data_IF_590402326346
#
_entry.id   IF_590402326346
#
_cell.length_a   1.000
_cell.length_b   1.000
_cell.length_c   1.000
_cell.angle_alpha   90.00
_cell.angle_beta   90.00
_cell.angle_gamma   90.00
#
_symmetry.space_group_name_H-M   'P 1'
#
loop_
_entity.id
_entity.type
_entity.pdbx_description
1 polymer ?
#
# COMPACT_ATOMS: atom_id res chain seq x y z
N UNK A 1 -0.32 -0.38 21.67
CA UNK A 1 0.97 0.18 20.82
C UNK A 1 0.46 1.33 20.30
N UNK A 2 0.90 2.57 20.26
CA UNK A 2 0.60 3.90 19.86
C UNK A 2 0.95 3.55 18.67
N UNK A 3 -0.45 4.00 17.78
CA UNK A 3 -0.30 3.98 16.49
C UNK A 3 0.36 5.99 15.97
N UNK A 4 1.13 4.90 15.24
CA UNK A 4 2.04 6.29 14.65
C UNK A 4 1.35 6.93 13.19
N UNK A 5 0.63 7.82 14.04
CA UNK A 5 -0.27 8.66 12.70
C UNK A 5 0.83 10.00 12.07
N UNK A 6 0.78 9.44 10.85
CA UNK A 6 1.60 10.95 9.55
C UNK A 6 0.59 11.66 9.80
N UNK A 7 0.79 12.64 9.79
CA UNK A 7 -0.20 14.35 9.46
C UNK A 7 0.46 15.24 8.27
N UNK A 8 0.00 15.67 7.49
CA UNK A 8 0.36 16.35 7.18
C UNK A 8 0.31 18.22 7.23
N UNK A 9 1.11 18.62 7.83
CA UNK A 9 0.85 19.91 8.19
C UNK A 9 1.33 21.23 7.33
N UNK A 10 0.52 22.41 6.48
CA UNK A 10 0.48 23.51 6.05
C UNK A 10 -0.48 24.17 5.61
N UNK A 11 -0.35 25.31 5.17
CA UNK A 11 -1.16 26.04 4.59
C UNK A 11 -2.28 25.37 3.44
N UNK A 12 -1.60 25.03 2.88
CA UNK A 12 -2.48 24.12 1.28
C UNK A 12 -3.02 22.71 2.17
N UNK A 13 -2.78 22.24 2.99
CA UNK A 13 -3.52 20.47 3.74
C UNK A 13 -5.02 21.27 4.02
N UNK A 14 -5.65 20.69 3.12
CA UNK A 14 -7.42 20.80 3.58
C UNK A 14 -8.06 19.63 4.48
N UNK A 15 -7.61 18.46 4.25
CA UNK A 15 -7.94 17.60 4.95
C UNK A 15 -6.67 16.06 5.32
N UNK A 16 -6.80 15.34 6.13
CA UNK A 16 -6.44 14.25 6.76
C UNK A 16 -7.41 13.69 6.30
N UNK A 17 -7.09 12.02 6.51
CA UNK A 17 -7.89 10.59 6.45
C UNK A 17 -7.12 9.92 6.74
N UNK A 18 -7.36 8.76 7.47
CA UNK A 18 -6.78 8.05 8.14
C UNK A 18 -7.54 6.73 7.60
N UNK A 19 -6.51 5.71 6.93
CA UNK A 19 -7.25 4.84 6.52
C UNK A 19 -6.51 3.59 7.44
N UNK A 20 -7.74 2.68 8.33
CA UNK A 20 -7.44 1.05 8.91
C UNK A 20 -7.06 0.39 7.75
N UNK A 21 -5.86 -0.47 8.05
CA UNK A 21 -6.07 -1.93 7.81
C UNK A 21 -6.73 -3.15 8.55
N UNK A 22 -7.59 -3.79 7.68
CA UNK A 22 -7.98 -5.06 8.89
C UNK A 22 -7.05 -5.83 8.91
N UNK A 23 -6.86 -6.08 9.99
CA UNK A 23 -5.92 -7.61 10.10
C UNK A 23 -6.13 -8.90 9.28
N UNK A 24 -4.52 -8.94 8.90
CA UNK A 24 -4.43 -10.51 7.84
C UNK A 24 -4.72 -11.52 8.77
N UNK A 25 -6.26 -12.35 7.71
CA UNK A 25 -6.55 -13.88 8.43
C UNK A 25 -5.33 -14.52 8.61
N UNK A 26 -4.90 -15.77 9.53
CA UNK A 26 -4.17 -16.38 9.90
C UNK A 26 -4.10 -17.31 8.27
N UNK A 27 -5.22 -17.28 8.21
CA UNK A 27 -5.19 -18.42 6.45
C UNK A 27 -4.13 -17.96 5.59
N UNK A 28 -4.02 -16.43 5.83
CA UNK A 28 -3.19 -15.70 4.53
C UNK A 28 -1.80 -15.93 4.57
N UNK A 29 -1.30 -17.00 3.94
CA UNK A 29 0.08 -16.73 3.82
C UNK A 29 0.50 -16.57 2.45
N UNK A 30 2.18 -16.31 2.14
CA UNK A 30 2.93 -16.45 1.03
C UNK A 30 2.68 -17.54 0.17
N UNK A 31 2.66 -19.01 0.62
CA UNK A 31 1.95 -19.91 -0.25
C UNK A 31 0.67 -20.71 -0.10
N UNK A 32 -0.44 -19.36 0.48
CA UNK A 32 -1.41 -19.45 -0.26
C UNK A 32 -1.87 -18.64 -1.38
N UNK A 33 -1.31 -17.53 -1.13
CA UNK A 33 -1.26 -16.35 -2.95
C UNK A 33 -0.91 -16.68 -3.41
N UNK A 34 0.64 -17.67 -3.67
CA UNK A 34 1.25 -18.13 -4.79
C UNK A 34 2.01 -19.29 -4.01
N UNK A 35 1.48 -20.16 -4.52
CA UNK A 35 1.21 -21.97 -4.30
C UNK A 35 2.12 -22.19 -5.73
N UNK A 36 3.05 -23.17 -5.36
CA UNK A 36 3.76 -23.67 -6.64
C UNK A 36 2.90 -24.16 -8.01
N UNK A 37 1.81 -24.22 -7.95
CA UNK A 37 0.28 -25.20 -8.73
C UNK A 37 -0.91 -24.11 -8.80
N UNK A 38 -1.36 -23.75 -9.35
CA UNK A 38 -3.08 -23.09 -9.40
C UNK A 38 -4.14 -23.92 -9.87
N UNK A 39 -4.64 -24.65 -9.76
CA UNK A 39 -5.80 -25.60 -9.98
C UNK A 39 -7.08 -24.28 -10.43
N UNK A 40 -7.37 -23.90 -11.57
CA UNK A 40 -8.15 -22.66 -11.44
C UNK A 40 -9.90 -23.17 -11.21
N UNK A 41 -9.77 -24.31 -11.14
CA UNK A 41 -11.33 -25.31 -10.82
C UNK A 41 -11.58 -25.19 -9.40
N UNK A 42 -10.30 -25.65 -8.87
CA UNK A 42 -10.55 -26.48 -7.33
C UNK A 42 -9.76 -25.10 -6.54
N UNK A 43 -9.15 -24.69 -6.48
CA UNK A 43 -8.73 -23.61 -5.62
C UNK A 43 -9.04 -22.87 -5.14
N UNK A 44 -9.25 -22.13 -3.95
CA UNK A 44 -9.61 -21.09 -2.94
C UNK A 44 -8.17 -20.11 -3.16
N UNK A 45 -9.43 -18.79 -3.80
CA UNK A 45 -8.45 -17.47 -3.55
C UNK A 45 -8.43 -17.12 -2.57
N UNK A 46 -7.50 -16.82 -1.79
CA UNK A 46 -7.43 -15.99 -0.65
C UNK A 46 -8.00 -14.60 -0.63
N UNK A 47 -8.74 -13.84 0.11
CA UNK A 47 -8.99 -12.42 0.18
C UNK A 47 -8.24 -11.83 0.62
N UNK A 48 -7.33 -10.26 0.53
CA UNK A 48 -6.76 -9.70 1.30
C UNK A 48 -7.58 -8.79 1.51
N UNK A 49 -7.92 -8.48 2.79
CA UNK A 49 -8.74 -7.22 3.00
C UNK A 49 -7.88 -6.11 2.74
N UNK A 50 -8.66 -5.26 1.64
CA UNK A 50 -8.58 -3.88 0.94
C UNK A 50 -9.32 -3.26 1.75
N UNK A 51 -8.35 -1.60 2.07
CA UNK A 51 -9.67 -0.24 2.47
C UNK A 51 -10.06 -0.05 1.67
N UNK A 52 -11.61 0.01 1.58
CA UNK A 52 -12.75 0.73 1.25
C UNK A 52 -12.95 2.05 1.39
N UNK A 53 -12.22 3.37 1.00
CA UNK A 53 -12.51 4.29 1.63
C UNK A 53 -13.94 4.48 0.78
N UNK A 54 -15.16 5.44 1.31
CA UNK A 54 -16.56 5.95 0.47
C UNK A 54 -16.48 7.24 0.18
N UNK A 55 -16.68 7.93 -0.87
CA UNK A 55 -17.05 9.25 -0.71
C UNK A 55 -15.83 10.01 -0.73
N UNK A 56 -15.67 11.30 -0.68
CA UNK A 56 -15.13 11.98 -0.33
C UNK A 56 -13.56 11.46 0.21
N UNK A 57 -13.37 10.25 1.22
CA UNK A 57 -12.39 9.95 1.99
C UNK A 57 -11.12 8.90 0.48
N UNK A 58 -11.90 9.18 -0.42
CA UNK A 58 -11.01 8.18 -1.09
C UNK A 58 -10.60 9.27 -2.31
N UNK A 59 -10.73 10.26 -2.45
CA UNK A 59 -10.33 11.48 -3.41
C UNK A 59 -9.14 11.99 -2.45
N UNK A 60 -8.05 11.70 -2.79
CA UNK A 60 -6.96 12.35 -2.16
C UNK A 60 -5.61 12.85 -3.04
N UNK A 61 -4.87 13.39 -2.71
CA UNK A 61 -4.04 14.41 -3.53
C UNK A 61 -2.84 13.22 -3.16
N UNK A 62 -2.50 12.73 -1.93
CA UNK A 62 -1.23 12.36 -1.49
C UNK A 62 -1.83 11.67 -0.29
N UNK A 63 -1.18 9.87 -0.55
CA UNK A 63 -1.00 8.84 -0.12
C UNK A 63 -0.27 8.73 0.95
N UNK A 64 0.20 8.42 1.93
CA UNK A 64 1.35 8.31 2.86
C UNK A 64 0.47 6.33 3.41
N UNK A 65 1.90 5.81 3.40
CA UNK A 65 2.29 4.35 3.64
C UNK A 65 3.45 4.19 4.42
N UNK A 66 3.26 3.75 5.54
CA UNK A 66 4.43 2.98 6.61
C UNK A 66 4.47 1.55 5.75
N UNK A 67 5.59 1.43 5.46
CA UNK A 67 6.24 0.14 4.94
C UNK A 67 6.93 -0.62 6.59
N UNK A 68 6.30 -2.11 6.37
CA UNK A 68 6.73 -2.74 7.55
C UNK A 68 8.02 -3.73 6.84
N UNK A 69 9.26 -3.01 7.81
CA UNK A 69 10.24 -3.82 6.98
C UNK A 69 11.38 -4.22 8.77
N UNK A 70 11.35 -4.97 8.86
CA UNK A 70 11.85 -6.23 9.99
C UNK A 70 13.41 -6.87 9.60
N UNK A 71 13.56 -6.67 8.47
CA UNK A 71 14.59 -7.22 7.43
C UNK A 71 14.46 -8.50 6.45
N UNK A 72 15.38 -8.60 5.66
CA UNK A 72 15.06 -9.76 4.70
C UNK A 72 15.70 -11.19 5.23
N UNK A 73 14.89 -12.14 5.16
CA UNK A 73 15.17 -13.44 5.34
C UNK A 73 13.88 -14.19 4.44
N UNK A 74 13.84 -15.66 4.49
CA UNK A 74 13.27 -16.41 3.48
C UNK A 74 11.56 -15.90 3.34
N UNK A 75 10.78 -16.07 5.38
CA UNK A 75 9.51 -15.37 5.25
C UNK A 75 9.12 -13.88 5.10
N UNK A 76 10.04 -12.77 5.25
CA UNK A 76 10.40 -11.54 5.46
C UNK A 76 10.53 -10.58 3.90
N UNK A 77 10.71 -9.43 3.79
CA UNK A 77 11.03 -8.70 2.56
C UNK A 77 10.38 -8.89 1.69
N UNK A 78 10.74 -9.87 0.16
CA UNK A 78 9.82 -9.63 -0.67
C UNK A 78 8.48 -10.72 -0.31
N UNK A 79 8.24 -12.01 0.54
CA UNK A 79 7.34 -12.34 0.99
C UNK A 79 6.53 -12.50 2.09
N UNK A 80 6.34 -11.03 2.72
CA UNK A 80 5.98 -10.68 3.58
C UNK A 80 4.69 -10.11 3.28
N UNK A 81 3.74 -10.88 3.42
CA UNK A 81 2.11 -10.95 3.00
C UNK A 81 1.55 -9.21 3.76
N UNK A 82 2.05 -9.25 5.01
CA UNK A 82 1.17 -7.49 5.57
C UNK A 82 2.08 -6.40 4.61
N UNK A 83 3.62 -6.45 4.48
CA UNK A 83 4.34 -5.46 3.26
C UNK A 83 3.41 -5.68 1.66
N UNK A 84 2.78 -6.64 1.51
CA UNK A 84 1.76 -6.71 0.45
C UNK A 84 0.45 -6.66 0.54
N UNK A 85 -0.04 -6.63 1.76
CA UNK A 85 -1.44 -5.61 2.07
C UNK A 85 -1.00 -3.88 1.87
N UNK A 86 0.03 -3.67 2.29
CA UNK A 86 -0.07 -2.18 2.39
C UNK A 86 0.73 -1.39 1.44
N UNK A 87 1.00 -2.31 -0.11
CA UNK A 87 1.65 -2.02 -1.26
C UNK A 87 0.11 -2.38 -1.72
N UNK A 88 -0.78 -3.16 -1.80
CA UNK A 88 -2.20 -3.08 -2.27
C UNK A 88 -2.99 -2.45 -2.08
N UNK A 89 -3.00 -2.09 -0.75
CA UNK A 89 -3.97 -0.97 -0.06
C UNK A 89 -3.61 0.84 -1.05
N UNK A 90 -1.98 0.50 -0.72
CA UNK A 90 -1.67 2.11 -1.44
C UNK A 90 -1.85 2.16 -2.53
N UNK A 91 -1.67 0.94 -3.58
CA UNK A 91 -2.18 1.13 -4.83
C UNK A 91 -3.81 1.01 -5.10
N UNK A 92 -4.47 0.25 -4.48
CA UNK A 92 -5.86 0.79 -4.63
C UNK A 92 -6.46 2.63 -4.36
N UNK A 93 -6.05 2.60 -3.27
CA UNK A 93 -6.07 4.00 -3.03
C UNK A 93 -5.95 5.07 -4.08
N UNK A 94 -4.55 5.33 -4.75
CA UNK A 94 -4.07 5.35 -5.70
C UNK A 94 -4.90 5.49 -6.92
N UNK A 95 -4.95 4.59 -7.53
CA UNK A 95 -6.10 3.93 -8.41
C UNK A 95 -7.30 4.77 -8.32
N UNK A 96 -8.45 4.33 -7.34
CA UNK A 96 -9.43 4.86 -6.76
C UNK A 96 -9.36 6.82 -6.72
N UNK A 97 -8.56 6.93 -6.37
CA UNK A 97 -8.30 8.84 -6.30
C UNK A 97 -7.99 9.07 -7.74
N UNK A 98 -7.26 8.73 -8.30
CA UNK A 98 -7.35 8.32 -9.77
C UNK A 98 -8.40 8.68 -10.94
N UNK A 99 -9.68 8.07 -10.42
CA UNK A 99 -10.62 7.98 -10.76
C UNK A 99 -11.23 9.26 -11.17
N UNK A 100 -11.05 10.30 -10.37
CA UNK A 100 -11.37 11.93 -10.36
C UNK A 100 -11.28 12.79 -11.95
N UNK A 101 -12.21 13.28 -12.22
CA UNK A 101 -12.88 13.71 -13.83
C UNK A 101 -11.13 15.33 -13.39
N UNK A 102 -10.87 16.05 -12.46
CA UNK A 102 -9.77 17.12 -12.52
C UNK A 102 -8.61 16.90 -11.86
N UNK A 103 -7.72 17.01 -12.84
CA UNK A 103 -6.08 16.43 -12.51
C UNK A 103 -5.94 15.10 -11.40
N UNK A 104 -5.94 14.05 -12.31
CA UNK A 104 -5.55 12.41 -11.78
C UNK A 104 -4.32 12.25 -11.19
N UNK A 105 -3.82 13.29 -11.16
CA UNK A 105 -2.37 12.92 -10.17
C UNK A 105 -2.52 12.75 -8.93
N UNK A 106 -1.92 11.71 -8.57
CA UNK A 106 -1.80 11.20 -7.15
C UNK A 106 -0.50 11.07 -6.73
N UNK A 107 0.21 11.20 -5.65
CA UNK A 107 1.54 11.02 -5.40
C UNK A 107 1.24 10.20 -4.00
N UNK A 108 1.89 9.07 -3.96
CA UNK A 108 2.18 7.98 -3.12
C UNK A 108 3.71 8.05 -2.31
N UNK A 109 3.70 8.36 -1.13
CA UNK A 109 4.86 8.56 0.23
C UNK A 109 4.95 6.66 0.84
N UNK A 110 6.13 6.33 0.39
CA UNK A 110 6.44 5.09 1.38
C UNK A 110 7.52 5.31 2.12
N UNK A 111 7.16 5.12 3.55
CA UNK A 111 8.44 5.29 4.57
C UNK A 111 8.70 4.18 4.85
N UNK A 112 9.68 4.25 5.11
CA UNK A 112 10.87 2.89 5.61
C UNK A 112 12.00 2.62 4.96
N UNK A 113 13.05 1.93 4.92
CA UNK A 113 14.32 1.73 4.72
C UNK A 113 13.88 0.61 3.63
N UNK A 114 13.06 -0.40 3.49
CA UNK A 114 12.87 -1.76 2.55
C UNK A 114 12.00 -0.82 1.40
N UNK A 115 11.09 0.11 1.43
CA UNK A 115 10.97 0.79 0.19
C UNK A 115 9.53 0.19 -0.15
N UNK A 116 9.10 0.45 -1.39
CA UNK A 116 7.96 -0.42 -1.99
C UNK A 116 8.28 -1.79 -2.68
N UNK A 117 6.82 -2.55 -2.92
CA UNK A 117 7.07 -3.46 -3.62
C UNK A 117 7.43 -3.12 -5.05
N UNK A 118 8.15 -3.65 -6.14
CA UNK A 118 8.59 -2.48 -7.44
C UNK A 118 7.52 -2.91 -8.31
N UNK A 119 7.21 -4.40 -8.20
CA UNK A 119 6.17 -5.62 -9.07
C UNK A 119 4.91 -4.63 -9.36
N UNK A 120 4.56 -3.78 -8.13
CA UNK A 120 3.36 -3.08 -7.98
C UNK A 120 3.67 -1.59 -8.58
N UNK A 121 4.90 -0.91 -7.92
CA UNK A 121 4.91 0.41 -7.84
C UNK A 121 6.55 0.32 -8.67
N UNK A 122 6.42 0.88 -10.27
CA UNK A 122 7.41 0.75 -10.94
C UNK A 122 8.16 1.69 -10.92
N UNK A 123 9.43 1.30 -11.10
CA UNK A 123 10.55 2.33 -11.02
C UNK A 123 10.54 3.52 -11.70
N UNK A 124 9.84 3.58 -12.99
CA UNK A 124 9.88 4.71 -13.77
C UNK A 124 8.72 5.72 -13.22
N UNK A 125 7.96 5.11 -12.40
CA UNK A 125 6.86 6.22 -11.55
C UNK A 125 7.28 6.66 -10.03
N UNK A 126 8.65 6.59 -10.11
CA UNK A 126 9.52 7.22 -9.22
C UNK A 126 9.57 8.28 -9.19
N UNK A 127 9.46 9.60 -8.43
CA UNK A 127 9.56 10.78 -8.55
C UNK A 127 11.23 11.07 -7.54
N UNK A 128 10.99 10.59 -6.60
CA UNK A 128 12.27 11.04 -5.97
C UNK A 128 12.25 9.82 -4.40
N UNK A 129 13.65 9.75 -3.69
CA UNK A 129 14.15 8.97 -2.66
C UNK A 129 14.52 10.54 -2.07
N UNK A 130 14.18 10.17 -0.80
CA UNK A 130 15.06 11.04 0.39
C UNK A 130 15.08 10.57 1.86
N UNK A 131 16.35 9.59 1.99
CA UNK A 131 16.29 9.01 2.83
C UNK A 131 15.73 7.41 2.89
N UNK A 132 14.63 7.58 3.93
CA UNK A 132 13.65 6.70 3.94
C UNK A 132 12.45 7.20 3.72
N UNK A 133 12.13 8.24 2.78
CA UNK A 133 10.99 8.30 2.15
C UNK A 133 11.37 8.02 0.07
N UNK A 134 10.11 7.43 -0.31
CA UNK A 134 9.89 6.64 -1.37
C UNK A 134 9.20 7.70 -2.15
N UNK A 135 8.94 8.70 -3.38
CA UNK A 135 8.15 9.03 -3.52
C UNK A 135 7.82 9.04 -5.11
N UNK A 136 6.41 8.34 -5.51
CA UNK A 136 5.68 8.10 -6.58
C UNK A 136 4.75 8.74 -6.90
N UNK A 137 4.53 8.63 -8.92
CA UNK A 137 3.79 9.81 -9.55
C UNK A 137 2.74 8.82 -10.27
#
# INVERSE_FOLDING_TARGET
QDREIYEASGPLILKNVHVSLDPLPESVTWKSLFPEWIDEEVASCPKIPLPKPEGSDADVDVIVAKVPCDGWSENKGLRDVYRLQVNLAAANLAVKSGLRKVDPTVYVVFIGSCGPMHEIFKCDERVRRVEDYWVYK
#
